data_IF_089663888513
#
_entry.id   IF_089663888513
#
_cell.length_a   1.000
_cell.length_b   1.000
_cell.length_c   1.000
_cell.angle_alpha   90.00
_cell.angle_beta   90.00
_cell.angle_gamma   90.00
#
_symmetry.space_group_name_H-M   'P 1'
#
loop_
_entity.id
_entity.type
_entity.pdbx_description
1 polymer ?
#
# COMPACT_ATOMS: atom_id res chain seq x y z
N UNK A 1 -18.72 -27.99 42.38
CA UNK A 1 -18.49 -29.84 41.89
C UNK A 1 -19.19 -29.90 40.50
N UNK A 2 -18.37 -29.61 39.94
CA UNK A 2 -18.57 -29.94 38.33
C UNK A 2 -17.45 -29.73 37.83
N UNK A 3 -16.89 -31.04 37.45
CA UNK A 3 -15.57 -31.67 36.87
C UNK A 3 -16.27 -31.86 35.04
N UNK A 4 -15.40 -30.82 34.49
CA UNK A 4 -15.58 -31.09 32.76
C UNK A 4 -14.16 -31.77 32.45
N UNK A 5 -14.25 -33.09 31.52
CA UNK A 5 -12.88 -33.26 31.50
C UNK A 5 -12.39 -33.15 30.56
N UNK A 6 -11.22 -32.86 30.23
CA UNK A 6 -10.33 -32.89 28.97
C UNK A 6 -10.04 -33.90 27.61
N UNK A 7 -10.60 -33.53 27.01
CA UNK A 7 -10.09 -34.45 25.61
C UNK A 7 -9.77 -34.19 24.86
N UNK A 8 -8.64 -35.53 24.66
CA UNK A 8 -7.34 -35.75 23.71
C UNK A 8 -7.52 -35.39 22.04
N UNK A 9 -6.47 -34.77 21.74
CA UNK A 9 -6.65 -34.37 20.37
C UNK A 9 -6.25 -35.75 19.41
N UNK A 10 -7.44 -35.80 18.40
CA UNK A 10 -7.33 -37.01 17.59
C UNK A 10 -6.29 -37.24 16.72
N UNK A 11 -5.41 -38.36 17.09
CA UNK A 11 -4.37 -38.93 15.98
C UNK A 11 -4.95 -39.03 14.44
N UNK A 12 -4.76 -38.36 13.49
CA UNK A 12 -4.78 -38.98 12.20
C UNK A 12 -3.64 -39.94 11.50
N UNK A 13 -3.94 -41.17 11.20
CA UNK A 13 -3.67 -41.78 10.94
C UNK A 13 -3.37 -42.17 9.43
N UNK A 14 -2.24 -41.95 9.25
CA UNK A 14 -1.47 -41.74 7.74
C UNK A 14 -1.69 -43.27 7.57
N UNK A 15 -3.01 -43.67 6.03
CA UNK A 15 -2.49 -45.05 5.70
C UNK A 15 -2.08 -44.81 4.32
N UNK A 16 -0.45 -45.91 4.43
CA UNK A 16 0.46 -46.00 2.81
C UNK A 16 -0.66 -46.98 2.60
N UNK A 17 -0.35 -47.17 1.31
CA UNK A 17 -0.72 -47.91 0.30
C UNK A 17 0.51 -49.08 -0.32
N UNK A 18 0.26 -50.73 -0.09
CA UNK A 18 1.31 -51.73 -0.67
C UNK A 18 2.00 -50.93 -1.54
N UNK A 19 3.18 -51.21 -1.59
CA UNK A 19 3.86 -51.07 -3.15
C UNK A 19 3.99 -52.46 -3.54
N UNK A 20 3.59 -52.86 -4.85
CA UNK A 20 3.97 -53.72 -5.14
C UNK A 20 5.19 -53.74 -6.16
N UNK A 21 6.31 -55.21 -5.80
CA UNK A 21 7.56 -55.45 -6.13
C UNK A 21 6.96 -55.24 -7.97
N UNK A 22 7.82 -54.55 -8.84
CA UNK A 22 8.03 -55.03 -10.77
C UNK A 22 9.12 -53.81 -11.03
N UNK A 23 10.23 -54.71 -11.11
CA UNK A 23 11.73 -53.96 -11.79
C UNK A 23 11.59 -54.15 -13.26
N UNK A 24 12.66 -53.39 -14.02
CA UNK A 24 13.32 -52.39 -13.79
C UNK A 24 13.16 -51.01 -14.81
N UNK A 25 14.44 -50.06 -14.94
CA UNK A 25 14.61 -49.19 -15.95
C UNK A 25 14.26 -47.74 -16.58
N UNK A 26 14.05 -46.53 -15.76
CA UNK A 26 13.98 -45.93 -16.36
C UNK A 26 13.96 -44.24 -15.49
N UNK A 27 15.43 -43.90 -15.58
CA UNK A 27 15.94 -42.19 -14.85
C UNK A 27 15.18 -41.84 -14.17
N UNK A 28 15.46 -41.81 -12.76
CA UNK A 28 15.03 -41.01 -11.54
C UNK A 28 15.47 -39.33 -12.05
N UNK A 29 14.55 -38.79 -12.53
CA UNK A 29 14.28 -37.37 -12.94
C UNK A 29 13.26 -37.22 -12.66
N UNK A 30 12.03 -36.61 -11.87
CA UNK A 30 10.77 -36.13 -11.74
C UNK A 30 10.23 -35.69 -10.46
N UNK A 31 11.25 -36.03 -9.53
CA UNK A 31 10.27 -35.70 -8.13
C UNK A 31 10.85 -34.62 -7.27
N UNK A 32 11.57 -33.46 -7.60
CA UNK A 32 12.33 -32.68 -7.07
C UNK A 32 11.89 -31.53 -7.68
N UNK A 33 10.66 -31.01 -8.76
CA UNK A 33 10.74 -29.87 -9.25
C UNK A 33 9.16 -29.40 -8.94
N UNK A 34 8.76 -30.15 -7.79
CA UNK A 34 7.39 -29.12 -7.56
C UNK A 34 7.24 -28.85 -5.83
N UNK A 35 8.20 -28.41 -5.45
CA UNK A 35 8.42 -27.86 -4.34
C UNK A 35 8.92 -26.92 -4.10
N UNK A 36 10.00 -26.25 -5.04
CA UNK A 36 10.49 -24.77 -5.24
C UNK A 36 9.42 -23.68 -6.04
N UNK A 37 8.43 -24.65 -6.48
CA UNK A 37 7.44 -23.41 -7.16
C UNK A 37 6.78 -22.33 -6.62
N UNK A 38 6.13 -22.92 -5.01
CA UNK A 38 5.21 -22.37 -4.45
C UNK A 38 6.14 -21.30 -3.43
N UNK A 39 7.06 -21.02 -3.22
CA UNK A 39 7.30 -20.40 -2.44
C UNK A 39 7.90 -19.12 -3.00
N UNK A 40 7.70 -18.26 -3.94
CA UNK A 40 8.81 -17.44 -4.28
C UNK A 40 8.13 -15.66 -4.98
N UNK A 41 6.68 -16.21 -5.49
CA UNK A 41 6.22 -14.70 -5.88
C UNK A 41 4.57 -14.15 -5.34
N UNK A 42 5.04 -13.40 -4.74
CA UNK A 42 4.22 -12.52 -3.94
C UNK A 42 3.51 -11.09 -4.98
N UNK A 43 3.66 -11.00 -6.39
CA UNK A 43 3.36 -10.46 -6.85
C UNK A 43 2.65 -11.23 -7.92
N UNK A 44 0.91 -10.65 -8.29
CA UNK A 44 -0.11 -11.06 -9.00
C UNK A 44 0.31 -11.58 -10.80
N UNK A 45 2.10 -10.90 -10.87
CA UNK A 45 2.45 -10.99 -12.46
C UNK A 45 2.76 -12.83 -12.40
N UNK A 46 2.68 -13.51 -11.60
CA UNK A 46 2.96 -15.26 -11.68
C UNK A 46 1.69 -15.73 -11.50
N UNK A 47 0.33 -14.92 -11.33
CA UNK A 47 -0.57 -15.46 -11.71
C UNK A 47 -1.25 -14.69 -13.24
N UNK A 48 -0.46 -14.03 -13.96
CA UNK A 48 -1.29 -12.74 -14.65
C UNK A 48 -2.16 -11.94 -14.32
N UNK A 49 -1.96 -11.58 -12.83
CA UNK A 49 -3.50 -11.02 -12.32
C UNK A 49 -3.29 -9.77 -12.97
N UNK A 50 -4.05 -8.68 -13.49
CA UNK A 50 -4.20 -7.88 -13.68
C UNK A 50 -4.66 -6.70 -12.69
N UNK A 51 -4.01 -5.85 -12.37
CA UNK A 51 -3.68 -4.68 -10.51
C UNK A 51 -4.01 -3.43 -10.99
N UNK A 52 -4.82 -3.31 -12.56
CA UNK A 52 -5.03 -2.31 -13.10
C UNK A 52 -6.75 -1.36 -12.19
N UNK A 53 -7.14 -2.25 -11.62
CA UNK A 53 -9.04 -2.12 -11.14
C UNK A 53 -8.50 -1.93 -9.84
N UNK A 54 -7.48 -2.48 -9.25
CA UNK A 54 -7.22 -2.73 -7.92
C UNK A 54 -6.51 -1.28 -8.05
N UNK A 55 -5.54 -0.37 -8.46
CA UNK A 55 -4.71 0.30 -8.09
C UNK A 55 -6.35 1.50 -8.49
N UNK A 56 -6.79 1.51 -9.39
CA UNK A 56 -8.12 2.83 -9.74
C UNK A 56 -8.47 2.94 -8.84
N UNK A 57 -9.42 1.84 -8.14
CA UNK A 57 -10.06 1.57 -7.18
C UNK A 57 -9.61 2.09 -5.79
N UNK A 58 -8.01 1.66 -5.35
CA UNK A 58 -7.49 2.43 -4.33
C UNK A 58 -7.62 3.76 -4.82
N UNK A 59 -7.09 4.17 -5.56
CA UNK A 59 -6.80 5.61 -5.47
C UNK A 59 -8.53 6.56 -5.74
N UNK A 60 -9.21 6.10 -6.19
CA UNK A 60 -10.78 6.68 -5.60
C UNK A 60 -10.86 6.20 -4.52
N UNK A 61 -10.85 5.27 -3.93
CA UNK A 61 -10.86 5.09 -2.23
C UNK A 61 -10.16 6.39 -1.84
N UNK A 62 -9.40 6.80 -1.58
CA UNK A 62 -8.52 8.17 -1.08
C UNK A 62 -9.38 9.07 -0.97
N UNK A 63 -10.25 9.70 -1.76
CA UNK A 63 -10.82 10.35 -2.01
C UNK A 63 -12.15 10.44 -1.02
N UNK A 64 -13.06 8.99 -0.79
CA UNK A 64 -13.92 8.61 0.08
C UNK A 64 -13.71 9.04 0.85
N UNK A 65 -12.12 8.33 1.55
CA UNK A 65 -11.56 8.23 2.88
C UNK A 65 -11.70 9.79 3.59
N UNK A 66 -11.03 10.52 2.50
CA UNK A 66 -11.01 12.01 3.16
C UNK A 66 -12.46 12.33 4.09
N UNK A 67 -13.65 12.34 3.39
CA UNK A 67 -14.50 12.82 4.29
C UNK A 67 -15.19 12.11 5.38
N UNK A 68 -14.37 10.51 5.50
CA UNK A 68 -14.55 10.09 6.78
C UNK A 68 -14.31 10.35 8.31
N UNK A 69 -15.29 10.54 8.67
CA UNK A 69 -14.99 11.04 9.96
C UNK A 69 -14.00 10.05 11.09
N UNK A 70 -14.35 8.79 11.05
CA UNK A 70 -13.89 7.14 12.14
C UNK A 70 -13.22 6.64 11.71
N UNK A 71 -12.00 7.01 10.93
CA UNK A 71 -10.91 6.08 10.32
C UNK A 71 -10.08 5.72 11.25
N UNK A 72 -10.51 6.33 12.38
CA UNK A 72 -9.10 5.53 13.33
C UNK A 72 -10.10 5.05 14.50
N UNK A 73 -10.95 5.13 14.29
CA UNK A 73 -11.94 4.61 15.37
C UNK A 73 -11.53 2.92 15.36
N UNK A 74 -11.71 2.58 16.30
CA UNK A 74 -11.52 1.15 16.48
C UNK A 74 -13.18 0.72 17.35
N UNK A 75 -12.99 -0.41 16.72
CA UNK A 75 -14.57 -0.88 16.99
C UNK A 75 -14.15 -1.78 17.98
N UNK A 76 -15.65 -1.23 19.04
CA UNK A 76 -15.68 -1.41 19.94
C UNK A 76 -16.61 -3.41 20.49
N UNK A 77 -15.34 -3.86 20.34
CA UNK A 77 -15.32 -5.45 19.74
C UNK A 77 -14.40 -6.05 21.20
N UNK A 78 -14.50 -7.27 21.63
CA UNK A 78 -13.68 -7.75 22.71
C UNK A 78 -12.19 -8.26 21.93
N UNK A 79 -12.46 -8.59 20.70
CA UNK A 79 -11.21 -8.75 19.60
C UNK A 79 -10.82 -7.40 19.17
N UNK A 80 -9.28 -6.89 19.29
CA UNK A 80 -8.60 -6.04 18.63
C UNK A 80 -8.67 -5.93 17.02
N UNK A 81 -9.56 -5.48 16.43
CA UNK A 81 -9.64 -5.44 15.11
C UNK A 81 -8.96 -4.50 14.73
N UNK A 82 -8.02 -4.41 12.92
CA UNK A 82 -7.24 -2.99 12.91
C UNK A 82 -8.64 -2.35 12.06
N UNK A 83 -7.88 -0.91 12.58
CA UNK A 83 -9.08 0.09 11.88
C UNK A 83 -8.78 0.45 10.43
N UNK A 84 -9.78 1.18 9.98
CA UNK A 84 -9.73 2.13 8.79
C UNK A 84 -8.96 2.08 8.11
N UNK A 85 -8.21 3.20 8.95
CA UNK A 85 -6.61 3.85 8.22
C UNK A 85 -5.48 2.90 8.07
N UNK A 86 -5.62 1.70 9.12
CA UNK A 86 -4.44 0.84 9.31
C UNK A 86 -5.15 -0.22 8.19
N UNK A 87 -5.95 -0.61 7.30
CA UNK A 87 -6.30 -1.64 6.45
C UNK A 87 -6.01 -0.41 5.22
N UNK A 88 -5.86 0.39 5.22
CA UNK A 88 -5.80 1.20 4.13
C UNK A 88 -4.39 1.73 3.70
N UNK A 89 -3.76 1.85 4.87
CA UNK A 89 -2.55 2.20 5.10
C UNK A 89 -1.43 0.67 4.41
N UNK A 90 -1.98 -0.28 5.08
CA UNK A 90 -1.24 -1.92 4.48
C UNK A 90 -1.75 -2.43 3.08
N UNK A 91 -2.97 -1.74 2.50
CA UNK A 91 -3.33 -1.67 1.39
C UNK A 91 -2.26 -1.12 0.46
N UNK A 92 -2.13 0.14 0.63
CA UNK A 92 -1.26 0.85 0.04
C UNK A 92 0.42 0.33 -0.14
N UNK A 93 0.49 -0.17 1.31
CA UNK A 93 2.24 -0.46 1.28
C UNK A 93 1.97 -1.78 0.35
N UNK A 94 1.12 -2.60 0.21
CA UNK A 94 1.21 -3.83 -0.71
C UNK A 94 1.16 -3.45 -1.63
N UNK A 95 0.76 -2.38 -2.64
CA UNK A 95 0.62 -1.83 -4.27
C UNK A 95 1.60 -0.99 -4.49
N UNK A 96 2.22 -0.62 -3.43
CA UNK A 96 4.30 0.02 -3.72
C UNK A 96 5.12 -1.02 -3.33
N UNK A 97 4.98 -1.85 -2.61
CA UNK A 97 6.01 -2.51 -2.68
C UNK A 97 6.91 -2.46 -3.62
N UNK A 98 8.13 -2.58 -2.71
CA UNK A 98 9.57 -2.56 -3.87
C UNK A 98 9.48 -3.25 -5.29
N UNK A 99 9.03 -4.15 -5.57
CA UNK A 99 9.05 -5.31 -6.67
C UNK A 99 7.94 -5.01 -7.40
N UNK A 100 6.79 -4.49 -7.36
CA UNK A 100 5.68 -3.71 -7.57
C UNK A 100 5.99 -3.08 -9.67
N UNK A 101 7.00 -2.77 -9.21
CA UNK A 101 7.46 -2.20 -10.73
C UNK A 101 6.24 -0.39 -11.07
N UNK A 102 5.85 -0.05 -10.20
CA UNK A 102 5.11 1.25 -9.91
C UNK A 102 5.60 2.55 -11.13
N UNK A 103 4.77 2.43 -11.95
CA UNK A 103 4.76 3.86 -12.92
C UNK A 103 5.17 5.16 -12.11
N UNK A 104 6.19 5.96 -12.58
CA UNK A 104 6.66 6.97 -11.77
C UNK A 104 5.16 8.33 -11.55
N UNK A 105 4.64 8.22 -12.91
CA UNK A 105 2.82 9.24 -12.89
C UNK A 105 1.83 8.82 -11.63
N UNK A 106 1.85 7.09 -11.61
CA UNK A 106 1.14 6.68 -10.89
C UNK A 106 1.13 7.02 -9.53
N UNK A 107 2.49 6.88 -9.22
CA UNK A 107 3.25 7.14 -7.85
C UNK A 107 3.19 8.71 -7.02
N UNK A 108 2.81 9.49 -8.48
CA UNK A 108 3.44 11.31 -8.35
C UNK A 108 1.63 11.09 -8.33
N UNK A 109 0.67 10.63 -8.83
CA UNK A 109 -0.90 11.02 -8.33
C UNK A 109 -0.90 10.01 -6.79
N UNK A 110 -0.49 9.32 -6.40
CA UNK A 110 -1.02 8.84 -5.50
C UNK A 110 -0.56 9.62 -4.25
N UNK A 111 0.66 10.29 -4.37
CA UNK A 111 1.49 11.02 -3.48
C UNK A 111 0.52 12.23 -3.32
N UNK A 112 0.39 12.90 -4.59
CA UNK A 112 -0.74 14.03 -4.66
C UNK A 112 -2.37 13.97 -3.79
N UNK A 113 -2.91 13.10 -4.48
CA UNK A 113 -4.17 12.92 -3.71
C UNK A 113 -3.99 12.56 -2.13
N UNK A 114 -2.81 11.67 -2.11
CA UNK A 114 -3.26 11.32 -0.14
C UNK A 114 -2.87 13.11 0.36
N UNK A 115 -1.93 13.93 0.45
CA UNK A 115 -1.39 14.79 0.75
C UNK A 115 -3.03 15.99 0.52
N UNK A 116 -3.55 15.88 -0.63
CA UNK A 116 -4.77 16.70 -0.77
C UNK A 116 -5.70 16.14 0.44
N UNK A 117 -5.99 14.35 0.91
CA UNK A 117 -7.01 13.85 1.77
C UNK A 117 -6.18 14.54 3.17
N UNK A 118 -5.07 14.47 3.53
CA UNK A 118 -4.40 14.59 4.96
C UNK A 118 -4.81 15.89 5.35
N UNK A 119 -5.22 16.60 4.31
CA UNK A 119 -5.74 18.13 4.79
C UNK A 119 -7.00 18.17 5.41
N UNK A 120 -7.78 16.69 5.53
CA UNK A 120 -8.35 16.99 5.81
C UNK A 120 -8.83 15.81 6.83
N UNK A 121 -7.63 14.83 7.03
CA UNK A 121 -7.57 13.69 8.14
C UNK A 121 -7.56 14.07 9.37
N UNK A 122 -7.54 13.74 10.24
CA UNK A 122 -6.84 13.35 12.19
C UNK A 122 -5.62 13.55 12.29
N UNK A 123 -4.98 14.26 12.57
CA UNK A 123 -3.40 14.34 13.33
C UNK A 123 -2.45 13.19 12.91
N UNK A 124 -3.08 12.20 13.39
CA UNK A 124 -2.24 10.57 13.27
C UNK A 124 -2.44 10.02 12.25
N UNK A 125 -3.73 10.27 11.48
CA UNK A 125 -3.94 9.76 9.86
C UNK A 125 -2.61 10.25 8.80
N UNK A 126 -3.06 12.04 9.40
CA UNK A 126 -2.06 13.01 8.33
C UNK A 126 -0.75 12.47 8.51
N UNK A 127 -0.54 12.24 9.97
CA UNK A 127 1.65 11.83 10.26
C UNK A 127 1.93 10.37 9.10
N UNK A 128 0.99 9.76 9.15
CA UNK A 128 1.22 8.18 8.58
C UNK A 128 1.40 8.59 6.60
N UNK A 129 0.38 9.68 5.94
CA UNK A 129 -0.15 10.04 4.86
C UNK A 129 1.66 10.63 4.38
N UNK A 130 1.83 11.73 5.39
CA UNK A 130 2.78 12.18 4.97
C UNK A 130 4.92 11.44 4.84
N UNK A 131 4.61 10.59 6.17
CA UNK A 131 5.14 9.06 6.12
C UNK A 131 5.35 8.56 5.14
N UNK A 132 4.29 8.10 4.49
CA UNK A 132 4.18 7.24 3.44
C UNK A 132 4.74 8.00 1.84
N UNK A 133 4.03 9.41 1.80
CA UNK A 133 5.15 10.04 0.63
C UNK A 133 6.32 10.57 1.02
N UNK A 134 6.42 10.38 1.79
CA UNK A 134 8.23 10.41 1.94
C UNK A 134 9.25 9.63 1.72
N UNK A 135 8.31 8.11 1.88
CA UNK A 135 9.10 6.71 1.47
C UNK A 135 8.63 6.90 0.18
N UNK A 136 7.58 7.45 -0.86
CA UNK A 136 7.92 7.19 -2.17
C UNK A 136 8.36 8.41 -2.92
N UNK A 137 8.73 9.39 -2.17
CA UNK A 137 9.59 10.25 -2.29
C UNK A 137 11.16 9.71 -2.40
N UNK A 138 11.56 9.18 -1.19
CA UNK A 138 13.16 8.44 -1.66
C UNK A 138 13.09 7.68 -2.18
N UNK A 139 12.03 7.14 -2.88
CA UNK A 139 12.41 5.57 -3.60
C UNK A 139 12.25 5.95 -5.54
N UNK A 140 11.67 7.08 -5.67
CA UNK A 140 11.05 7.60 -7.07
C UNK A 140 11.37 9.19 -6.97
N UNK A 141 12.93 9.26 -7.36
CA UNK A 141 13.61 10.77 -7.54
C UNK A 141 12.54 11.83 -8.49
N UNK A 142 12.08 10.96 -9.41
CA UNK A 142 11.02 12.26 -10.41
C UNK A 142 10.00 12.66 -9.52
N UNK A 143 9.58 12.17 -7.81
CA UNK A 143 8.93 13.10 -7.16
C UNK A 143 8.59 14.25 -7.18
N UNK A 144 10.84 14.35 -7.17
CA UNK A 144 11.10 15.60 -6.20
C UNK A 144 10.63 17.02 -6.88
N UNK A 145 9.74 16.49 -8.44
CA UNK A 145 9.50 17.60 -9.44
C UNK A 145 7.86 18.15 -8.77
N UNK A 146 7.85 17.23 -7.89
CA UNK A 146 6.14 17.95 -7.40
C UNK A 146 6.74 18.83 -6.02
N UNK A 147 7.68 18.76 -5.37
CA UNK A 147 8.30 19.22 -4.60
C UNK A 147 8.93 20.75 -5.17
N UNK A 148 9.43 20.88 -5.95
CA UNK A 148 9.97 22.25 -7.03
C UNK A 148 8.92 23.09 -7.09
N UNK A 149 9.54 24.09 -6.85
CA UNK A 149 8.78 25.33 -7.41
C UNK A 149 9.12 26.15 -8.72
N UNK A 150 10.29 25.19 -9.41
CA UNK A 150 10.72 25.58 -10.84
C UNK A 150 9.89 25.60 -11.84
N UNK A 151 9.77 26.39 -12.81
CA UNK A 151 8.88 26.75 -13.95
C UNK A 151 8.87 24.73 -14.70
N UNK A 152 7.84 24.50 -14.60
CA UNK A 152 7.31 23.23 -15.51
C UNK A 152 7.08 23.33 -17.06
N UNK A 153 7.76 22.29 -17.13
CA UNK A 153 7.61 21.64 -18.84
C UNK A 153 6.94 21.14 -19.29
N UNK A 154 5.81 21.20 -18.51
CA UNK A 154 5.26 19.24 -18.57
C UNK A 154 3.85 20.05 -18.70
N UNK A 155 3.09 19.88 -19.96
CA UNK A 155 2.26 20.70 -20.54
C UNK A 155 0.87 19.99 -20.02
N UNK A 156 -0.17 20.56 -19.88
CA UNK A 156 -1.71 19.92 -19.31
C UNK A 156 -2.04 20.77 -17.93
N UNK A 157 -3.01 20.28 -17.94
CA UNK A 157 -4.18 20.18 -16.20
C UNK A 157 -3.72 19.65 -15.56
N UNK A 158 -3.80 19.39 -14.48
CA UNK A 158 -3.64 18.44 -13.04
C UNK A 158 -5.48 18.66 -12.82
N UNK A 159 -5.38 17.19 -12.85
CA UNK A 159 -7.25 16.72 -12.37
C UNK A 159 -7.37 15.85 -11.60
N UNK A 160 -7.82 16.41 -10.27
CA UNK A 160 -7.90 16.09 -9.08
C UNK A 160 -9.21 15.13 -8.84
N UNK A 161 -10.11 15.42 -9.63
CA UNK A 161 -11.47 14.72 -9.59
C UNK A 161 -11.46 13.52 -10.48
N UNK A 162 -10.83 13.41 -11.22
CA UNK A 162 -10.57 11.90 -12.21
C UNK A 162 -10.02 10.69 -11.13
N UNK A 163 -10.48 9.75 -10.88
CA UNK A 163 -10.52 8.61 -10.28
C UNK A 163 -10.02 7.33 -10.91
N UNK A 164 -9.00 7.58 -12.26
CA UNK A 164 -8.13 7.23 -12.78
C UNK A 164 -6.95 7.98 -12.54
N UNK A 165 -5.86 7.47 -11.85
CA UNK A 165 -4.47 7.83 -11.56
C UNK A 165 -3.78 8.35 -12.61
N UNK A 166 -3.90 7.54 -13.98
CA UNK A 166 -2.99 7.42 -15.22
C UNK A 166 -3.76 8.82 -16.09
N UNK A 167 -5.13 9.56 -15.78
CA UNK A 167 -5.29 10.57 -16.52
C UNK A 167 -5.36 11.69 -15.07
N UNK A 168 -4.79 11.92 -14.30
CA UNK A 168 -4.96 13.28 -13.15
C UNK A 168 -3.70 14.17 -13.63
N UNK A 169 -2.38 13.16 -14.26
CA UNK A 169 -1.38 14.71 -14.82
C UNK A 169 -1.22 15.05 -13.40
N UNK A 170 -0.15 14.40 -12.80
CA UNK A 170 -0.12 14.88 -11.20
C UNK A 170 1.64 15.68 -11.31
N UNK A 171 2.19 15.34 -12.33
CA UNK A 171 3.32 16.73 -12.67
C UNK A 171 2.86 17.81 -13.28
N UNK A 172 2.19 18.83 -13.64
CA UNK A 172 1.65 19.75 -14.04
C UNK A 172 1.43 20.57 -13.06
N UNK A 173 1.43 20.23 -12.05
CA UNK A 173 0.99 21.00 -10.68
C UNK A 173 2.18 20.75 -9.36
N UNK A 174 2.14 21.23 -8.50
CA UNK A 174 3.07 21.18 -7.63
C UNK A 174 2.28 20.81 -6.44
N UNK A 175 3.33 20.00 -4.64
CA UNK A 175 2.79 19.95 -4.32
C UNK A 175 2.15 21.20 -2.92
N UNK A 176 1.43 22.22 -3.62
CA UNK A 176 0.69 23.21 -2.57
C UNK A 176 0.40 22.72 -1.20
N UNK A 177 -0.33 21.82 -1.47
CA UNK A 177 -0.99 20.59 -0.18
C UNK A 177 0.02 21.26 1.48
N UNK A 178 1.62 20.40 1.04
CA UNK A 178 2.76 20.37 2.01
C UNK A 178 2.83 22.14 2.57
N UNK A 179 2.69 23.16 2.11
CA UNK A 179 2.34 24.48 2.18
C UNK A 179 1.02 24.55 3.12
N UNK A 180 -0.08 24.27 2.28
CA UNK A 180 -0.79 24.20 3.51
C UNK A 180 -0.68 23.54 5.34
N UNK A 181 -0.40 22.13 4.77
CA UNK A 181 -0.15 21.71 5.88
C UNK A 181 0.66 22.10 7.20
N UNK A 182 2.45 22.50 6.25
CA UNK A 182 3.10 22.88 7.25
C UNK A 182 2.48 24.15 7.97
N UNK A 183 2.09 25.21 7.44
CA UNK A 183 1.25 26.48 7.90
C UNK A 183 0.37 26.75 9.11
N UNK A 184 -0.67 25.98 8.43
CA UNK A 184 -2.30 25.86 8.33
C UNK A 184 -2.76 24.68 9.58
N UNK A 185 -2.30 23.93 9.46
CA UNK A 185 -2.87 22.28 10.32
C UNK A 185 -2.14 22.56 11.81
N UNK A 186 -3.50 21.99 12.17
CA UNK A 186 -4.31 22.24 14.00
C UNK A 186 -2.80 21.62 14.35
N UNK A 187 -2.53 20.53 14.23
CA UNK A 187 -1.24 19.59 14.78
C UNK A 187 0.07 19.85 14.36
N UNK A 188 0.86 20.29 15.83
CA UNK A 188 2.39 20.51 15.31
C UNK A 188 3.11 19.63 14.52
N UNK A 189 3.13 18.47 15.28
CA UNK A 189 3.81 17.38 14.40
C UNK A 189 3.69 16.91 13.32
N UNK A 190 2.31 17.40 12.50
CA UNK A 190 1.79 17.40 10.98
C UNK A 190 2.63 18.31 10.17
N UNK A 191 2.69 19.47 10.89
CA UNK A 191 3.33 20.99 10.72
C UNK A 191 5.20 20.57 10.54
N UNK A 192 5.67 19.98 11.57
CA UNK A 192 7.02 19.22 11.08
C UNK A 192 7.12 18.05 10.11
N UNK A 193 6.36 17.27 10.34
CA UNK A 193 6.75 16.27 9.24
C UNK A 193 6.80 16.58 7.94
N UNK A 194 5.91 18.01 7.78
CA UNK A 194 5.52 18.76 6.61
C UNK A 194 6.67 19.32 5.88
N UNK A 195 7.42 20.02 7.09
CA UNK A 195 8.51 20.56 7.19
C UNK A 195 9.61 19.75 6.35
N UNK A 196 9.61 18.80 6.92
CA UNK A 196 10.92 17.41 7.20
C UNK A 196 10.95 16.95 5.79
N UNK A 197 9.43 16.72 5.13
CA UNK A 197 9.54 16.44 3.40
C UNK A 197 9.85 17.41 2.61
N UNK A 198 9.70 18.61 2.56
CA UNK A 198 9.90 19.84 1.85
C UNK A 198 11.45 20.02 2.04
N UNK A 199 12.26 19.97 3.16
CA UNK A 199 13.71 20.37 3.53
C UNK A 199 14.54 19.10 3.22
N UNK A 200 13.93 17.70 2.98
CA UNK A 200 14.25 16.53 2.25
C UNK A 200 14.72 16.80 1.03
N UNK A 201 14.54 17.68 -0.24
CA UNK A 201 14.45 17.56 -1.44
C UNK A 201 15.43 18.77 -1.72
N UNK A 202 15.26 19.65 -0.74
CA UNK A 202 16.75 20.76 -0.52
C UNK A 202 18.09 19.86 -0.34
N UNK A 203 18.72 19.06 0.18
CA UNK A 203 19.53 18.54 0.58
C UNK A 203 20.10 17.73 -0.61
#
# INVERSE_FOLDING_TARGET
MYHYGIRAPLRTRCVTPPCHAGRPHGTAHGCGLLIHGASSHPSGEALNVDLSDFNTQLYALVQSLSLAPDLDAAAVTPTPTPTTSELFFRALHLAFAPRTGVPPWRTAAFAKRLLTAALHWPGAVALRALEFVARLVAREPRLEALLSTEDRTVDGVYRPDVEDPQLSNPFTTSAYELHLLRTAHVDAQVREAAVNLVNYVRT
#
